data_IF_761027392834
#
_entry.id   IF_761027392834
#
_cell.length_a   1.000
_cell.length_b   1.000
_cell.length_c   1.000
_cell.angle_alpha   90.00
_cell.angle_beta   90.00
_cell.angle_gamma   90.00
#
_symmetry.space_group_name_H-M   'P 1'
#
loop_
_entity.id
_entity.type
_entity.pdbx_description
1 polymer ?
#
# COMPACT_ATOMS: atom_id res chain seq x y z
N UNK A 1 16.11 -8.22 3.92
CA UNK A 1 15.26 -7.65 2.93
C UNK A 1 14.88 -5.81 2.80
N UNK A 2 15.48 -5.71 1.70
CA UNK A 2 15.08 -4.15 0.93
C UNK A 2 13.74 -3.98 1.12
N UNK A 3 13.37 -3.12 2.21
CA UNK A 3 11.91 -2.80 2.20
C UNK A 3 11.22 -1.84 1.30
N UNK A 4 11.35 -2.90 -0.14
CA UNK A 4 10.64 -1.66 -1.35
C UNK A 4 9.21 -1.30 -0.89
N UNK A 5 9.45 0.14 -0.98
CA UNK A 5 8.11 1.30 -0.30
C UNK A 5 7.87 1.90 -1.24
N UNK A 6 6.82 2.64 -1.84
CA UNK A 6 5.86 2.72 -2.85
C UNK A 6 6.08 4.16 -2.94
N UNK A 7 6.80 5.34 -1.89
CA UNK A 7 7.07 6.46 -2.32
C UNK A 7 7.64 6.88 -3.56
N UNK A 8 8.42 6.20 -4.39
CA UNK A 8 8.77 6.65 -5.38
C UNK A 8 7.62 7.00 -6.21
N UNK A 9 6.53 6.47 -6.57
CA UNK A 9 5.17 6.76 -6.69
C UNK A 9 4.16 7.66 -6.44
N UNK A 10 3.98 7.76 -5.21
CA UNK A 10 3.70 9.24 -4.21
C UNK A 10 4.44 10.13 -4.44
N UNK A 11 4.92 10.35 -4.49
CA UNK A 11 6.37 11.68 -4.35
C UNK A 11 6.08 11.83 -5.75
N UNK A 12 6.55 11.03 -7.06
CA UNK A 12 6.16 11.05 -8.61
C UNK A 12 5.23 11.30 -9.25
N UNK A 13 4.08 11.01 -8.46
CA UNK A 13 2.81 11.30 -8.94
C UNK A 13 2.31 12.72 -8.21
N UNK A 14 2.57 12.96 -7.18
CA UNK A 14 2.17 14.23 -6.75
C UNK A 14 2.70 15.54 -7.18
N UNK A 15 4.09 15.38 -7.48
CA UNK A 15 5.61 16.34 -7.98
C UNK A 15 4.86 16.44 -9.29
N UNK A 16 4.42 15.16 -10.51
CA UNK A 16 3.61 15.57 -11.65
C UNK A 16 2.63 16.42 -11.46
N UNK A 17 1.33 16.07 -10.45
CA UNK A 17 0.47 17.07 -10.12
C UNK A 17 0.55 18.57 -10.29
N UNK A 18 1.64 18.41 -9.23
CA UNK A 18 1.76 20.09 -8.91
C UNK A 18 2.47 20.80 -9.54
N UNK A 19 3.55 20.44 -10.15
CA UNK A 19 4.55 20.60 -10.98
C UNK A 19 4.49 20.91 -12.50
N UNK A 20 3.59 19.69 -12.62
CA UNK A 20 3.45 19.11 -14.49
C UNK A 20 2.29 20.15 -15.22
N UNK A 21 2.26 20.19 -16.15
CA UNK A 21 0.90 20.71 -17.18
C UNK A 21 0.54 19.67 -18.28
N UNK A 22 -0.40 20.09 -18.56
CA UNK A 22 -1.24 19.25 -19.76
C UNK A 22 -1.33 17.67 -19.32
N UNK A 23 -0.66 16.51 -20.18
CA UNK A 23 -0.82 15.32 -20.17
C UNK A 23 0.04 14.92 -18.86
N UNK A 24 1.34 15.45 -18.40
CA UNK A 24 2.34 15.36 -17.35
C UNK A 24 1.34 15.49 -15.59
N UNK A 25 0.29 16.25 -15.99
CA UNK A 25 -0.71 16.63 -14.67
C UNK A 25 -1.44 15.46 -14.53
N UNK A 26 -1.85 15.27 -15.65
CA UNK A 26 -3.19 14.17 -15.87
C UNK A 26 -2.84 12.90 -15.59
N UNK A 27 -1.30 12.32 -15.89
CA UNK A 27 -0.66 11.06 -16.11
C UNK A 27 -0.51 11.50 -14.40
N UNK A 28 0.23 12.15 -13.89
CA UNK A 28 0.22 12.35 -12.14
C UNK A 28 -0.85 11.62 -11.33
N UNK A 29 -2.50 12.93 -11.50
CA UNK A 29 -3.55 12.36 -11.03
C UNK A 29 -4.34 10.97 -11.19
N UNK A 30 -3.68 10.70 -12.21
CA UNK A 30 -4.23 8.92 -12.34
C UNK A 30 -3.37 8.10 -12.02
N UNK A 31 -2.00 8.11 -11.64
CA UNK A 31 -0.97 7.30 -10.96
C UNK A 31 -0.95 7.76 -9.76
N UNK A 32 -1.85 9.16 -9.21
CA UNK A 32 -1.79 8.99 -7.75
C UNK A 32 -3.17 8.13 -7.52
N UNK A 33 -4.21 8.61 -7.95
CA UNK A 33 -5.58 8.31 -7.53
C UNK A 33 -5.49 6.57 -7.66
N UNK A 34 -5.26 6.18 -8.67
CA UNK A 34 -5.10 4.67 -8.98
C UNK A 34 -3.99 3.65 -8.20
N UNK A 35 -3.22 4.28 -7.48
CA UNK A 35 -2.39 3.89 -6.46
C UNK A 35 -3.06 3.57 -5.46
N UNK A 36 -3.40 5.03 -4.87
CA UNK A 36 -5.08 5.09 -3.77
C UNK A 36 -5.46 4.11 -4.25
N UNK A 37 -6.04 4.23 -4.83
CA UNK A 37 -7.79 2.94 -4.88
C UNK A 37 -6.85 1.21 -4.76
N UNK A 38 -6.09 1.48 -5.32
CA UNK A 38 -5.32 -0.03 -5.44
C UNK A 38 -4.99 -0.42 -3.40
N UNK A 39 -4.41 0.25 -3.27
CA UNK A 39 -3.80 0.49 -1.91
C UNK A 39 -5.14 -0.26 -0.60
N UNK A 40 -6.35 0.92 -1.04
CA UNK A 40 -7.30 0.93 -0.19
C UNK A 40 -7.60 -0.47 -0.90
N UNK A 41 -8.40 -1.05 -1.57
CA UNK A 41 -8.83 -2.60 -2.38
C UNK A 41 -7.95 -3.25 -1.50
N UNK A 42 -6.53 -3.44 -1.59
CA UNK A 42 -5.36 -4.40 -0.93
C UNK A 42 -5.58 -4.41 0.71
N UNK A 43 -5.80 -3.29 1.66
CA UNK A 43 -6.50 -3.19 2.63
C UNK A 43 -8.06 -3.76 3.08
N UNK A 44 -8.43 -3.64 1.88
CA UNK A 44 -10.04 -4.58 2.21
C UNK A 44 -9.65 -5.47 2.16
N UNK A 45 -9.59 -6.06 2.06
CA UNK A 45 -8.75 -7.62 1.18
C UNK A 45 -8.27 -8.50 2.35
N UNK A 46 -7.33 -7.84 2.94
CA UNK A 46 -6.78 -8.48 3.29
C UNK A 46 -6.90 -7.69 5.00
N UNK A 47 -7.76 -7.34 5.16
CA UNK A 47 -8.93 -6.70 6.42
C UNK A 47 -9.00 -8.06 7.57
N UNK A 48 -9.24 -9.04 7.06
CA UNK A 48 -9.43 -10.03 8.00
C UNK A 48 -7.97 -10.92 8.84
N UNK A 49 -7.07 -10.71 7.61
CA UNK A 49 -5.63 -11.17 7.55
C UNK A 49 -5.22 -9.95 9.05
N UNK A 50 -5.10 -8.93 8.92
CA UNK A 50 -5.03 -7.68 9.69
C UNK A 50 -5.30 -8.22 11.51
N UNK A 51 -6.51 -8.23 11.18
CA UNK A 51 -7.44 -8.24 12.44
C UNK A 51 -6.87 -9.79 13.24
N UNK A 52 -6.46 -10.78 12.68
CA UNK A 52 -5.76 -12.03 12.92
C UNK A 52 -4.56 -11.30 13.64
N UNK A 53 -3.81 -11.04 12.66
CA UNK A 53 -2.50 -10.18 13.18
C UNK A 53 -2.48 -9.49 14.41
N UNK A 54 -3.09 -8.95 14.68
CA UNK A 54 -3.68 -8.04 16.14
C UNK A 54 -2.89 -6.65 16.10
N UNK A 55 -2.97 -5.79 16.96
CA UNK A 55 -2.81 -4.32 17.03
C UNK A 55 -3.53 -3.68 16.05
N UNK A 56 -3.03 -2.11 16.02
CA UNK A 56 -4.35 -1.36 15.10
C UNK A 56 -4.26 -1.22 13.92
N UNK A 57 -5.54 -1.44 13.58
CA UNK A 57 -6.31 -1.32 11.70
C UNK A 57 -5.67 0.24 11.41
N UNK A 58 -5.72 0.92 12.01
CA UNK A 58 -5.28 1.99 11.57
C UNK A 58 -3.37 2.42 11.16
N UNK A 59 -2.64 1.74 12.24
CA UNK A 59 -0.90 1.52 11.60
C UNK A 59 -1.33 0.52 10.02
N UNK A 60 -1.91 -0.99 10.51
CA UNK A 60 -1.86 -1.80 9.05
C UNK A 60 -2.29 -1.02 7.74
N UNK A 61 -3.45 -0.13 8.28
CA UNK A 61 -3.43 0.75 7.03
C UNK A 61 -2.74 1.34 5.74
N UNK A 62 -2.17 2.53 7.33
CA UNK A 62 -0.93 3.25 6.83
C UNK A 62 0.56 2.66 6.61
N UNK A 63 0.89 1.27 6.88
CA UNK A 63 1.89 0.49 6.33
C UNK A 63 1.65 0.18 4.94
N UNK A 64 0.08 -0.01 4.37
CA UNK A 64 -0.42 -0.55 3.03
C UNK A 64 -0.46 0.46 1.92
N UNK A 65 -0.52 1.89 2.60
CA UNK A 65 0.07 2.79 1.86
C UNK A 65 1.08 2.89 1.72
N UNK A 66 2.20 2.75 2.49
CA UNK A 66 3.20 2.89 2.25
C UNK A 66 4.29 1.63 1.55
N UNK A 67 3.75 0.37 1.95
CA UNK A 67 4.30 -0.61 1.64
C UNK A 67 3.47 -1.61 0.74
N UNK A 68 2.54 -1.65 0.70
CA UNK A 68 1.34 -2.34 -0.32
C UNK A 68 1.76 -4.06 -0.18
N UNK A 69 1.58 -4.51 -0.66
CA UNK A 69 2.30 -5.99 -0.77
C UNK A 69 3.24 -6.55 0.12
N UNK A 70 4.25 -5.61 0.14
CA UNK A 70 5.32 -5.29 1.36
C UNK A 70 4.80 -5.93 2.33
N UNK A 71 3.96 -5.51 3.00
CA UNK A 71 3.30 -5.28 4.97
C UNK A 71 2.51 -6.63 5.14
N UNK A 72 1.72 -7.37 3.71
CA UNK A 72 0.34 -8.35 4.05
C UNK A 72 1.17 -9.01 4.17
N UNK A 73 2.57 -9.73 2.94
CA UNK A 73 2.59 -11.15 3.03
C UNK A 73 3.99 -11.17 3.63
N UNK A 74 4.50 -10.99 4.28
CA UNK A 74 5.35 -11.84 5.48
C UNK A 74 4.15 -11.62 6.78
N UNK A 75 2.82 -11.08 6.79
CA UNK A 75 2.04 -11.35 7.92
C UNK A 75 1.64 -12.71 7.57
N UNK A 76 1.14 -12.61 6.35
CA UNK A 76 0.42 -13.96 5.52
C UNK A 76 0.95 -15.45 6.27
N UNK A 77 2.40 -15.07 5.70
CA UNK A 77 3.63 -16.45 5.56
C UNK A 77 3.70 -16.58 7.19
N UNK A 78 3.61 -15.60 7.93
CA UNK A 78 3.78 -15.77 9.88
C UNK A 78 2.38 -16.52 10.08
N UNK A 79 1.17 -16.55 9.92
CA UNK A 79 0.47 -16.53 10.41
C UNK A 79 -0.20 -18.09 9.84
N UNK A 80 0.30 -18.16 8.81
CA UNK A 80 0.36 -19.92 7.93
C UNK A 80 1.10 -20.79 8.66
N UNK A 81 2.50 -20.33 8.98
CA UNK A 81 3.02 -20.92 9.53
C UNK A 81 3.05 -21.36 10.86
N UNK A 82 2.41 -20.21 11.69
CA UNK A 82 1.27 -20.95 13.17
C UNK A 82 0.40 -21.80 12.97
N UNK A 83 -0.27 -21.87 11.89
CA UNK A 83 -1.64 -22.76 11.96
C UNK A 83 -1.22 -24.25 11.70
N UNK A 84 0.24 -24.46 11.45
CA UNK A 84 0.84 -25.86 10.60
C UNK A 84 1.94 -26.15 12.10
N UNK A 85 2.37 -25.15 12.68
CA UNK A 85 2.99 -26.10 14.07
C UNK A 85 2.27 -26.41 15.40
#
# INVERSE_FOLDING_TARGET
MQKQSVWIIWIGSLAAMLLGSGWIETVGRWAFGLTLVAHIVEFIIYRSLFQRAGGSMGHHFVQTLIYGLFHWTPIKERLEAEEVS
#
